data_IF_277458548883
#
_entry.id   IF_277458548883
#
_cell.length_a   1.000
_cell.length_b   1.000
_cell.length_c   1.000
_cell.angle_alpha   90.00
_cell.angle_beta   90.00
_cell.angle_gamma   90.00
#
_symmetry.space_group_name_H-M   'P 1'
#
loop_
_entity.id
_entity.type
_entity.pdbx_description
1 polymer ?
#
# COMPACT_ATOMS: atom_id res chain seq x y z
N UNK A 1 -1.47 -30.92 2.62
CA UNK A 1 -0.46 -31.27 3.79
C UNK A 1 0.71 -30.69 2.83
N UNK A 2 1.42 -29.63 3.19
CA UNK A 2 2.48 -29.40 2.61
C UNK A 2 3.76 -29.25 3.23
N UNK A 3 4.75 -30.06 2.57
CA UNK A 3 5.87 -30.46 2.84
C UNK A 3 7.04 -28.97 2.35
N UNK A 4 7.70 -28.50 3.18
CA UNK A 4 8.65 -27.23 2.55
C UNK A 4 10.04 -27.83 2.10
N UNK A 5 10.62 -27.32 1.92
CA UNK A 5 12.11 -27.39 1.67
C UNK A 5 12.88 -28.47 3.29
N UNK A 6 12.66 -28.19 4.13
CA UNK A 6 13.02 -27.94 5.65
C UNK A 6 12.40 -29.19 6.45
N UNK A 7 11.35 -30.04 5.65
CA UNK A 7 10.68 -30.92 5.89
C UNK A 7 9.66 -30.76 7.00
N UNK A 8 9.04 -29.95 7.60
CA UNK A 8 7.75 -29.20 8.31
C UNK A 8 6.40 -29.55 7.54
N UNK A 9 5.61 -30.25 7.60
CA UNK A 9 4.41 -30.72 7.79
C UNK A 9 3.05 -29.19 7.91
N UNK A 10 3.13 -29.15 7.14
CA UNK A 10 1.73 -27.92 7.48
C UNK A 10 0.24 -28.33 7.46
N UNK A 11 -0.45 -28.62 8.08
CA UNK A 11 -1.53 -29.88 8.46
C UNK A 11 -2.67 -28.51 8.23
N UNK A 12 -3.51 -28.31 6.80
CA UNK A 12 -4.61 -27.34 7.20
C UNK A 12 -5.93 -27.89 7.89
N UNK A 13 -6.51 -27.42 8.53
CA UNK A 13 -7.93 -27.70 9.42
C UNK A 13 -8.72 -25.93 9.57
N UNK A 14 -9.86 -25.99 8.44
CA UNK A 14 -10.50 -25.06 8.50
C UNK A 14 -10.08 -23.96 8.32
N UNK A 15 -9.36 -23.81 6.98
CA UNK A 15 -8.30 -22.61 6.60
C UNK A 15 -7.19 -22.18 7.86
N UNK A 16 -7.22 -22.73 9.32
CA UNK A 16 -5.70 -22.56 9.88
C UNK A 16 -5.04 -23.43 9.99
N UNK A 17 -3.75 -23.30 10.52
CA UNK A 17 -2.62 -24.52 10.22
C UNK A 17 -2.76 -24.50 11.97
N UNK A 18 -1.78 -26.04 11.39
CA UNK A 18 -1.54 -26.90 12.67
C UNK A 18 0.08 -27.10 12.12
N UNK A 19 1.57 -27.04 12.89
CA UNK A 19 2.66 -27.11 12.61
C UNK A 19 2.71 -28.89 13.38
N UNK A 20 2.88 -29.90 12.32
CA UNK A 20 2.73 -31.47 12.68
C UNK A 20 4.11 -31.78 13.25
N UNK A 21 5.47 -30.90 12.73
CA UNK A 21 6.77 -31.63 13.43
C UNK A 21 7.78 -30.31 12.95
N UNK A 22 8.16 -29.75 14.48
CA UNK A 22 8.88 -28.88 14.03
C UNK A 22 10.47 -29.73 14.48
N UNK A 23 10.70 -31.02 14.76
CA UNK A 23 11.78 -31.28 15.44
C UNK A 23 12.80 -31.41 13.99
N UNK A 24 12.61 -31.18 12.62
CA UNK A 24 13.36 -31.47 11.79
C UNK A 24 13.98 -30.24 11.68
N UNK A 25 13.46 -28.98 11.78
CA UNK A 25 13.59 -27.89 11.55
C UNK A 25 15.37 -27.28 11.71
N UNK A 26 16.75 -27.77 11.01
CA UNK A 26 18.20 -27.47 12.09
C UNK A 26 18.27 -26.03 11.76
N UNK A 27 17.69 -25.48 10.62
CA UNK A 27 18.97 -23.96 10.16
C UNK A 27 17.72 -22.96 9.88
N UNK A 28 16.77 -22.74 10.46
CA UNK A 28 15.09 -21.97 10.68
C UNK A 28 16.04 -20.71 10.98
N UNK A 29 16.26 -19.31 10.25
CA UNK A 29 16.78 -18.21 11.12
C UNK A 29 15.47 -17.71 11.81
N UNK A 30 14.29 -17.83 11.81
CA UNK A 30 12.99 -17.58 12.25
C UNK A 30 12.85 -18.44 14.05
N UNK A 31 12.03 -17.47 14.79
CA UNK A 31 11.94 -18.20 16.18
C UNK A 31 10.38 -18.90 15.82
N UNK A 32 10.69 -20.45 15.73
CA UNK A 32 9.93 -21.09 15.34
C UNK A 32 8.81 -21.73 16.65
N UNK A 33 9.09 -21.48 17.29
CA UNK A 33 8.33 -21.51 19.32
C UNK A 33 7.37 -20.52 19.07
N UNK A 34 7.43 -19.16 18.14
CA UNK A 34 6.45 -18.14 18.08
C UNK A 34 5.74 -18.29 17.16
N UNK A 35 6.07 -18.68 15.62
CA UNK A 35 5.04 -19.27 14.97
C UNK A 35 4.07 -20.72 15.49
N UNK A 36 4.55 -21.84 16.46
CA UNK A 36 3.92 -23.04 16.94
C UNK A 36 2.81 -22.48 18.01
N UNK A 37 3.38 -21.43 19.14
CA UNK A 37 2.35 -20.32 19.54
C UNK A 37 1.00 -19.58 18.76
N UNK A 38 1.47 -19.23 17.90
CA UNK A 38 0.65 -18.51 17.23
C UNK A 38 -0.16 -19.73 16.08
N UNK A 39 -0.39 -20.96 15.72
CA UNK A 39 -0.88 -21.78 15.17
C UNK A 39 -1.26 -22.77 16.32
N UNK A 40 -1.33 -22.89 17.50
CA UNK A 40 -1.53 -23.06 18.42
C UNK A 40 -2.83 -22.66 18.71
N UNK A 41 -2.71 -21.76 18.68
CA UNK A 41 -3.91 -20.44 19.14
C UNK A 41 -4.65 -19.93 17.83
N UNK A 42 -4.54 -20.69 16.29
CA UNK A 42 -5.15 -20.66 15.62
C UNK A 42 -5.29 -19.13 14.81
N UNK A 43 -4.21 -18.34 15.20
CA UNK A 43 -4.01 -17.00 14.99
C UNK A 43 -3.32 -17.02 13.45
N UNK A 44 -2.35 -18.00 12.92
CA UNK A 44 -2.18 -18.04 11.43
C UNK A 44 -3.15 -18.55 10.70
N UNK A 45 -3.31 -17.93 9.47
CA UNK A 45 -4.45 -18.90 8.55
C UNK A 45 -3.22 -18.71 6.75
N UNK A 46 -3.99 -19.48 6.21
CA UNK A 46 -2.74 -20.32 4.84
C UNK A 46 -3.60 -19.96 3.74
N UNK A 47 -3.68 -18.84 2.83
CA UNK A 47 -4.00 -18.67 1.49
C UNK A 47 -3.66 -19.49 0.52
N UNK A 48 -4.45 -20.29 0.15
CA UNK A 48 -3.89 -20.63 -1.63
C UNK A 48 -3.42 -21.42 -1.31
N UNK A 49 -2.74 -21.74 0.20
CA UNK A 49 -1.24 -22.99 0.21
C UNK A 49 0.08 -22.17 0.32
N UNK A 50 -0.11 -21.11 -0.05
CA UNK A 50 1.70 -20.47 -0.16
C UNK A 50 1.64 -18.93 0.49
N UNK A 51 0.77 -18.53 1.19
CA UNK A 51 0.57 -17.22 2.12
C UNK A 51 -0.09 -17.41 3.68
N UNK A 52 1.11 -17.12 4.76
CA UNK A 52 0.81 -17.24 5.98
C UNK A 52 0.35 -15.86 6.38
N UNK A 53 -1.15 -15.71 6.71
CA UNK A 53 -1.18 -14.45 7.15
C UNK A 53 -1.75 -14.49 8.86
N UNK A 54 -1.17 -13.68 9.51
CA UNK A 54 -1.67 -13.58 10.88
C UNK A 54 -2.60 -12.93 11.01
N UNK A 55 -3.50 -13.58 11.87
CA UNK A 55 -4.85 -12.67 12.21
C UNK A 55 -5.12 -12.15 13.87
N UNK A 56 -5.13 -11.18 13.74
CA UNK A 56 -5.43 -10.73 15.18
C UNK A 56 -6.44 -10.95 15.99
N UNK A 57 -6.37 -11.74 17.18
CA UNK A 57 -7.84 -11.99 18.01
C UNK A 57 -9.05 -10.58 17.95
N UNK A 58 -9.91 -10.98 18.21
CA UNK A 58 -10.75 -9.99 18.51
C UNK A 58 -11.12 -9.72 19.89
N UNK A 59 -10.41 -10.39 20.66
CA UNK A 59 -10.59 -10.30 22.42
C UNK A 59 -9.56 -9.03 22.54
N UNK A 60 -9.26 -8.89 21.25
CA UNK A 60 -7.66 -7.75 21.64
C UNK A 60 -8.18 -6.62 21.69
N UNK A 61 -9.44 -6.53 21.06
CA UNK A 61 -10.12 -4.64 21.08
C UNK A 61 -11.11 -4.83 22.36
N UNK A 62 -11.09 -6.05 22.96
CA UNK A 62 -12.53 -6.24 24.01
C UNK A 62 -11.96 -6.17 25.74
N UNK A 63 -10.15 -6.10 24.93
CA UNK A 63 -9.26 -6.37 26.43
C UNK A 63 -9.25 -4.89 26.75
N UNK A 64 -9.59 -4.17 26.54
CA UNK A 64 -9.24 -1.98 26.60
C UNK A 64 -10.84 -1.65 26.42
N UNK A 65 -10.79 -0.40 27.74
CA UNK A 65 -12.01 0.00 28.12
C UNK A 65 -12.13 0.88 26.87
N UNK A 66 -11.33 1.43 26.22
CA UNK A 66 -11.35 2.48 25.10
C UNK A 66 -10.12 2.17 23.97
N UNK A 67 -10.89 1.96 23.21
CA UNK A 67 -9.70 1.85 22.10
C UNK A 67 -9.89 2.89 20.45
N UNK A 68 -8.91 3.45 20.56
CA UNK A 68 -8.96 4.59 19.66
C UNK A 68 -7.85 4.67 18.16
N UNK A 69 -8.60 4.44 17.15
CA UNK A 69 -7.63 4.24 16.04
C UNK A 69 -7.38 5.19 14.94
N UNK A 70 -6.25 6.24 14.98
CA UNK A 70 -6.23 6.81 14.30
C UNK A 70 -5.42 6.45 12.83
N UNK A 71 -6.22 6.50 11.75
CA UNK A 71 -5.93 6.44 10.30
C UNK A 71 -6.87 7.29 9.34
N UNK A 72 -5.92 7.48 8.39
CA UNK A 72 -6.39 8.45 6.95
C UNK A 72 -7.85 7.60 6.69
N UNK A 73 -7.82 6.60 6.71
CA UNK A 73 -8.90 6.04 5.31
C UNK A 73 -9.60 4.53 6.55
N UNK A 74 -10.38 4.67 7.44
CA UNK A 74 -10.48 3.42 7.61
C UNK A 74 -11.72 3.06 7.21
N UNK A 75 -12.70 3.62 6.54
CA UNK A 75 -14.16 2.79 5.61
C UNK A 75 -13.45 2.57 4.06
N UNK A 76 -13.76 1.15 4.24
CA UNK A 76 -13.02 0.36 2.56
C UNK A 76 -11.57 -0.45 3.13
N UNK A 77 -11.04 -0.24 4.12
CA UNK A 77 -9.77 -0.36 4.39
C UNK A 77 -10.31 -2.57 5.21
N UNK A 78 -9.11 -2.98 5.10
CA UNK A 78 -8.65 -4.44 5.63
C UNK A 78 -9.08 -4.38 6.73
N UNK A 79 -9.09 -3.57 7.79
CA UNK A 79 -9.45 -3.51 9.15
C UNK A 79 -10.73 -3.14 9.57
N UNK A 80 -11.61 -1.99 8.44
CA UNK A 80 -13.01 -2.16 8.93
C UNK A 80 -13.88 -3.27 8.17
N UNK A 81 -13.03 -4.37 7.28
CA UNK A 81 -14.25 -5.68 7.34
C UNK A 81 -13.31 -6.45 8.40
N UNK A 82 -12.52 -6.45 8.85
CA UNK A 82 -12.15 -7.33 10.16
C UNK A 82 -12.71 -6.87 11.25
N UNK A 83 -13.48 -5.48 11.14
CA UNK A 83 -14.02 -5.44 12.35
C UNK A 83 -15.44 -6.04 12.13
N UNK A 84 -15.86 -5.81 11.11
CA UNK A 84 -17.18 -6.11 10.45
C UNK A 84 -17.46 -8.04 10.77
N UNK A 85 -16.71 -8.39 9.86
CA UNK A 85 -16.05 -10.30 10.35
C UNK A 85 -16.33 -10.36 11.32
N UNK A 86 -15.62 -9.95 12.63
CA UNK A 86 -15.59 -10.50 13.80
C UNK A 86 -16.61 -9.62 14.91
N UNK A 87 -17.75 -8.58 14.38
CA UNK A 87 -18.88 -8.07 14.64
C UNK A 87 -18.64 -7.21 16.13
N UNK A 88 -17.31 -6.47 15.67
CA UNK A 88 -16.44 -5.33 16.46
C UNK A 88 -17.03 -4.32 16.57
N UNK A 89 -18.07 -3.68 17.08
CA UNK A 89 -18.66 -2.18 16.92
C UNK A 89 -17.65 -1.13 17.10
N UNK A 90 -17.89 0.00 16.20
CA UNK A 90 -16.98 0.70 16.47
C UNK A 90 -17.91 2.22 15.20
N UNK A 91 -17.81 3.29 16.24
CA UNK A 91 -17.83 4.61 15.93
C UNK A 91 -16.58 5.12 15.17
N UNK A 92 -17.21 6.70 13.74
CA UNK A 92 -16.32 6.73 13.22
C UNK A 92 -16.59 8.33 13.44
N UNK A 93 -15.29 9.02 13.70
CA UNK A 93 -15.14 10.36 13.85
C UNK A 93 -14.12 10.73 12.76
N UNK A 94 -14.66 11.76 12.02
CA UNK A 94 -13.52 12.48 10.57
C UNK A 94 -13.13 13.75 10.89
N UNK A 95 -12.16 13.96 10.97
CA UNK A 95 -11.13 15.39 11.12
C UNK A 95 -10.60 15.51 10.07
N UNK A 96 -10.01 17.00 9.84
CA UNK A 96 -9.40 17.76 8.90
C UNK A 96 -10.13 18.31 7.51
N UNK A 97 -9.40 18.72 6.51
CA UNK A 97 -10.27 19.37 5.55
C UNK A 97 -10.81 18.36 4.31
N UNK A 98 -11.44 18.64 3.90
CA UNK A 98 -12.15 18.39 2.80
C UNK A 98 -10.93 18.03 1.66
N UNK A 99 -11.07 17.25 0.69
CA UNK A 99 -9.72 16.98 -0.55
C UNK A 99 -10.66 18.30 -1.46
N UNK A 100 -11.19 18.72 -1.77
CA UNK A 100 -11.76 19.86 -2.34
C UNK A 100 -10.70 21.37 -1.75
N UNK A 101 -11.00 21.38 -0.21
CA UNK A 101 -10.27 22.39 0.21
C UNK A 101 -8.67 22.77 0.29
N UNK A 102 -8.18 21.23 -0.56
CA UNK A 102 -6.68 21.84 -1.36
C UNK A 102 -6.31 21.65 -2.49
N UNK A 103 -7.66 21.19 -2.96
CA UNK A 103 -7.56 20.92 -4.24
C UNK A 103 -6.43 22.26 -5.46
N UNK A 104 -6.57 23.28 -5.32
CA UNK A 104 -6.05 24.28 -5.37
C UNK A 104 -4.25 24.21 -4.97
N UNK A 105 -3.63 23.37 -3.97
CA UNK A 105 -2.60 23.41 -3.62
C UNK A 105 -1.70 22.47 -4.49
N UNK A 106 -2.45 21.63 -5.15
CA UNK A 106 -2.11 20.78 -5.90
C UNK A 106 -2.25 20.41 -7.75
N UNK A 107 -0.48 21.09 -8.00
CA UNK A 107 -0.92 21.61 -9.53
C UNK A 107 -0.16 19.86 -9.87
N UNK A 108 -1.43 19.14 -10.50
CA UNK A 108 -0.97 18.18 -11.49
C UNK A 108 -0.40 18.38 -12.78
N UNK A 109 0.67 17.61 -13.09
CA UNK A 109 1.18 17.70 -14.35
C UNK A 109 0.18 17.14 -15.61
N UNK A 110 -0.53 17.69 -16.73
CA UNK A 110 -1.03 17.43 -17.22
C UNK A 110 -0.16 17.78 -18.89
N UNK A 111 0.86 16.95 -19.18
CA UNK A 111 1.27 17.15 -20.38
C UNK A 111 2.25 16.02 -21.02
N UNK A 112 3.46 15.93 -22.40
CA UNK A 112 3.28 14.74 -23.27
C UNK A 112 3.89 13.30 -22.27
N UNK A 113 4.45 13.81 -20.96
CA UNK A 113 5.24 12.74 -20.41
C UNK A 113 4.11 12.03 -19.31
N UNK A 114 2.89 12.57 -19.51
CA UNK A 114 1.59 11.61 -19.59
C UNK A 114 1.20 10.87 -20.28
N UNK A 115 1.89 10.72 -21.30
CA UNK A 115 1.71 9.30 -22.56
C UNK A 115 1.36 8.31 -22.30
N UNK A 116 0.67 7.61 -21.09
CA UNK A 116 0.98 6.12 -21.14
C UNK A 116 -0.73 5.54 -20.98
N UNK A 117 -1.10 4.68 -21.69
CA UNK A 117 -2.55 5.06 -22.05
C UNK A 117 -2.41 3.09 -21.19
N UNK A 118 -1.73 2.38 -20.95
CA UNK A 118 -1.80 1.15 -20.44
C UNK A 118 -1.92 0.95 -18.61
N UNK A 119 -3.20 0.91 -18.55
CA UNK A 119 -3.43 0.32 -17.27
C UNK A 119 -2.32 -0.33 -16.17
N UNK A 120 -1.32 -0.88 -16.23
CA UNK A 120 -0.69 -1.63 -15.68
C UNK A 120 0.95 -1.13 -15.57
N UNK A 121 0.87 0.39 -16.49
CA UNK A 121 2.50 0.62 -16.22
C UNK A 121 2.56 0.89 -14.65
N UNK A 122 4.02 1.35 -14.47
CA UNK A 122 4.25 1.96 -13.22
C UNK A 122 3.59 0.87 -11.88
N UNK A 123 3.14 -0.34 -12.10
CA UNK A 123 2.52 -1.54 -10.83
C UNK A 123 4.03 -2.24 -10.91
N UNK A 124 3.88 -2.60 -9.70
CA UNK A 124 4.40 -3.77 -9.56
C UNK A 124 5.84 -4.71 -10.43
N UNK A 125 4.70 -5.59 -11.62
CA UNK A 125 5.63 -6.26 -12.09
C UNK A 125 5.96 -4.69 -13.70
N UNK A 126 5.79 -4.18 -13.59
CA UNK A 126 6.26 -3.04 -14.57
C UNK A 126 7.60 -2.90 -14.00
N UNK A 127 8.08 -3.17 -13.31
CA UNK A 127 9.58 -3.16 -12.68
C UNK A 127 10.35 -4.26 -12.38
N UNK A 128 9.49 -5.75 -13.21
CA UNK A 128 10.29 -6.42 -13.66
C UNK A 128 11.11 -6.48 -15.13
N UNK A 129 11.17 -5.63 -15.63
CA UNK A 129 11.66 -5.29 -16.71
C UNK A 129 12.77 -3.81 -16.89
N UNK A 130 14.07 -4.44 -16.68
CA UNK A 130 14.96 -3.69 -17.11
C UNK A 130 14.52 -2.28 -17.69
N UNK A 131 13.83 -2.63 -19.34
CA UNK A 131 13.75 -1.18 -19.87
C UNK A 131 12.75 -0.51 -19.22
N UNK A 132 11.77 -0.97 -18.99
CA UNK A 132 11.20 -0.03 -17.92
C UNK A 132 11.27 0.89 -16.78
N UNK A 133 12.86 0.27 -16.33
CA UNK A 133 13.80 1.11 -15.22
C UNK A 133 14.30 2.17 -16.10
N UNK A 134 14.77 1.88 -16.59
CA UNK A 134 15.79 2.81 -18.00
C UNK A 134 14.23 4.04 -18.38
N UNK A 135 13.47 3.49 -18.74
CA UNK A 135 12.66 4.75 -19.17
C UNK A 135 11.70 5.12 -18.57
N UNK A 136 11.27 5.01 -16.83
CA UNK A 136 11.21 5.80 -16.04
C UNK A 136 12.43 6.52 -15.29
N UNK A 137 13.75 5.86 -15.60
CA UNK A 137 14.57 7.26 -14.86
C UNK A 137 14.72 8.20 -15.81
N UNK A 138 14.30 8.19 -17.20
CA UNK A 138 14.82 9.21 -17.94
C UNK A 138 13.40 10.01 -17.88
N UNK A 139 12.41 9.85 -17.85
CA UNK A 139 10.72 10.44 -17.64
C UNK A 139 11.11 10.90 -16.23
N UNK A 140 11.76 10.40 -15.25
CA UNK A 140 11.86 11.06 -13.85
C UNK A 140 13.05 12.65 -14.09
N UNK A 141 14.17 12.11 -15.14
CA UNK A 141 15.20 13.70 -15.01
C UNK A 141 14.24 14.41 -16.37
N UNK A 142 13.87 13.88 -16.86
CA UNK A 142 12.85 15.07 -18.01
C UNK A 142 12.01 16.17 -16.96
N UNK A 143 11.25 14.92 -16.17
CA UNK A 143 10.12 15.90 -15.82
C UNK A 143 11.19 16.89 -14.66
N UNK A 144 12.13 16.60 -13.86
CA UNK A 144 12.77 17.75 -13.11
C UNK A 144 13.35 18.63 -13.33
N UNK A 145 14.08 18.17 -14.63
CA UNK A 145 14.75 19.08 -15.52
C UNK A 145 14.01 20.02 -16.39
N UNK A 146 13.45 19.52 -17.12
CA UNK A 146 12.89 19.97 -18.08
C UNK A 146 11.98 20.87 -17.53
N UNK A 147 10.15 19.77 -17.23
CA UNK A 147 9.59 20.48 -16.84
C UNK A 147 9.49 21.57 -15.92
N UNK A 148 9.90 21.33 -14.52
CA UNK A 148 9.43 21.81 -13.19
C UNK A 148 11.15 22.99 -13.76
N UNK A 149 12.17 22.21 -13.77
CA UNK A 149 13.48 22.97 -12.95
C UNK A 149 14.09 23.35 -11.77
N UNK A 150 13.38 21.99 -11.20
CA UNK A 150 13.56 21.42 -9.48
C UNK A 150 14.82 21.71 -8.87
N UNK A 151 15.00 22.44 -7.99
CA UNK A 151 16.67 22.08 -7.41
C UNK A 151 16.74 21.03 -6.30
N UNK A 152 17.82 20.37 -6.04
CA UNK A 152 18.13 19.00 -6.01
C UNK A 152 17.38 19.22 -4.42
N UNK A 153 17.12 20.36 -3.78
CA UNK A 153 16.55 20.53 -2.32
C UNK A 153 15.26 20.02 -2.47
N UNK A 154 14.26 20.53 -3.91
CA UNK A 154 13.28 20.81 -3.82
C UNK A 154 12.32 19.28 -4.21
N UNK A 155 13.09 18.68 -4.46
CA UNK A 155 12.30 17.17 -5.19
C UNK A 155 11.84 16.18 -4.04
N UNK A 156 10.77 15.47 -4.03
CA UNK A 156 10.45 14.37 -4.15
C UNK A 156 10.06 13.35 -4.47
N UNK A 157 10.48 12.20 -4.52
CA UNK A 157 9.91 10.78 -5.50
C UNK A 157 9.77 9.56 -5.00
N UNK A 158 8.94 8.72 -5.49
CA UNK A 158 9.11 7.27 -5.50
C UNK A 158 8.74 6.04 -5.97
N UNK A 159 9.35 5.25 -6.21
CA UNK A 159 8.95 3.88 -6.87
C UNK A 159 8.87 3.11 -6.05
N UNK A 160 8.90 1.16 -6.64
CA UNK A 160 9.16 0.40 -6.04
C UNK A 160 10.66 0.24 -5.97
N UNK A 161 10.89 -0.83 -4.68
CA UNK A 161 12.41 -0.63 -4.62
C UNK A 161 13.11 -2.09 -4.81
N UNK A 162 12.29 -2.88 -4.95
CA UNK A 162 12.36 -4.41 -5.32
C UNK A 162 11.30 -4.90 -6.35
N UNK A 163 11.35 -5.43 -6.73
CA UNK A 163 10.90 -6.64 -7.95
C UNK A 163 11.10 -8.39 -7.66
N UNK A 164 10.50 -9.01 -7.24
CA UNK A 164 10.39 -10.42 -7.52
C UNK A 164 9.55 -11.37 -8.16
N UNK A 165 10.35 -11.99 -8.82
CA UNK A 165 9.13 -13.27 -9.21
C UNK A 165 9.21 -14.61 -8.45
N UNK A 166 9.85 -14.42 -7.45
CA UNK A 166 9.74 -15.41 -6.49
C UNK A 166 11.27 -16.54 -6.24
N UNK A 167 11.87 -16.28 -7.37
CA UNK A 167 13.79 -16.45 -7.51
C UNK A 167 14.45 -15.57 -7.25
N UNK A 168 15.69 -16.03 -6.99
CA UNK A 168 16.26 -14.97 -6.54
C UNK A 168 16.89 -14.40 -8.18
N UNK A 169 17.18 -15.29 -9.04
CA UNK A 169 17.72 -14.85 -10.48
C UNK A 169 16.63 -13.84 -11.36
N UNK A 170 15.22 -13.74 -10.71
CA UNK A 170 14.62 -12.99 -11.41
C UNK A 170 13.91 -11.96 -10.44
N UNK A 171 14.99 -11.66 -9.55
CA UNK A 171 14.98 -10.60 -8.03
C UNK A 171 15.60 -9.24 -8.82
N UNK A 172 15.06 -8.39 -8.61
CA UNK A 172 15.56 -6.79 -9.08
C UNK A 172 15.88 -5.99 -8.13
N UNK A 173 16.59 -5.54 -7.68
CA UNK A 173 16.77 -4.87 -6.30
C UNK A 173 17.06 -3.95 -6.16
N UNK A 174 17.31 -3.25 -5.31
CA UNK A 174 17.56 -1.54 -5.49
C UNK A 174 16.97 -0.34 -6.84
N UNK A 175 15.86 -0.61 -6.97
CA UNK A 175 15.25 -0.48 -8.14
C UNK A 175 15.47 1.30 -8.55
N UNK A 176 14.51 1.66 -6.94
CA UNK A 176 15.15 3.05 -6.98
C UNK A 176 16.36 3.75 -7.37
N UNK A 177 17.71 3.05 -7.02
CA UNK A 177 18.70 3.30 -6.71
C UNK A 177 19.17 3.36 -8.20
N UNK A 178 18.83 3.02 -9.35
CA UNK A 178 18.42 2.18 -10.32
C UNK A 178 18.01 3.48 -11.54
N UNK A 179 16.81 3.69 -10.94
CA UNK A 179 15.84 5.41 -11.43
C UNK A 179 16.76 6.03 -11.17
N UNK A 180 17.09 6.48 -9.75
CA UNK A 180 17.47 7.70 -9.34
C UNK A 180 19.19 8.13 -9.60
N UNK A 181 19.78 7.24 -9.90
CA UNK A 181 21.37 6.95 -9.99
C UNK A 181 21.74 8.14 -8.76
N UNK A 182 23.23 8.04 -9.00
CA UNK A 182 23.42 9.43 -7.80
C UNK A 182 23.20 10.60 -7.24
N UNK A 183 21.90 10.63 -8.46
CA UNK A 183 21.27 12.12 -8.88
C UNK A 183 20.36 12.46 -7.97
N UNK A 184 19.64 11.32 -7.83
CA UNK A 184 18.09 11.52 -7.23
C UNK A 184 18.23 10.72 -5.93
N UNK A 185 18.91 10.14 -5.38
CA UNK A 185 18.89 9.02 -4.89
C UNK A 185 18.72 9.80 -3.07
N UNK A 186 19.24 10.84 -2.79
CA UNK A 186 18.65 11.94 -1.30
C UNK A 186 16.82 12.08 -1.32
N UNK A 187 16.64 12.33 -2.49
CA UNK A 187 15.15 13.17 -3.01
C UNK A 187 14.19 12.31 -3.21
N UNK A 188 14.89 10.59 -2.69
CA UNK A 188 13.57 8.99 -2.72
C UNK A 188 13.67 8.93 -1.86
N UNK A 189 12.06 8.45 -1.57
CA UNK A 189 11.73 8.43 -0.14
C UNK A 189 10.43 6.83 -0.55
N UNK A 190 10.62 5.81 0.10
CA UNK A 190 9.57 4.91 -0.10
C UNK A 190 7.93 5.19 -0.15
N UNK A 191 6.97 4.98 -0.81
CA UNK A 191 5.72 5.58 -0.66
C UNK A 191 5.36 4.99 0.40
N UNK A 192 5.27 3.89 0.99
CA UNK A 192 5.08 3.24 2.13
C UNK A 192 5.23 3.98 3.67
N UNK A 193 7.01 4.71 3.47
CA UNK A 193 7.13 4.94 4.81
C UNK A 193 5.81 5.84 5.63
N UNK A 194 6.25 5.61 6.88
CA UNK A 194 5.06 6.05 8.18
C UNK A 194 6.43 6.92 8.43
N UNK A 195 5.48 7.80 9.77
CA UNK A 195 6.28 9.03 10.11
C UNK A 195 7.40 9.52 10.02
N UNK A 196 7.94 10.43 8.69
CA UNK A 196 8.41 11.13 8.34
C UNK A 196 8.00 12.96 8.13
N UNK A 197 8.88 13.67 8.55
CA UNK A 197 8.72 14.61 8.10
C UNK A 197 10.18 15.42 7.43
N UNK A 198 10.54 15.02 7.37
CA UNK A 198 12.15 15.53 6.48
C UNK A 198 11.90 16.30 5.21
N UNK A 199 10.91 15.71 4.45
CA UNK A 199 10.25 16.32 3.44
C UNK A 199 9.27 17.35 2.85
N UNK A 200 9.27 18.26 3.90
CA UNK A 200 7.58 19.38 4.20
C UNK A 200 8.28 20.41 3.49
N UNK A 201 9.38 20.39 2.88
CA UNK A 201 9.59 21.68 2.40
C UNK A 201 10.34 21.10 1.13
N UNK A 202 9.36 19.97 0.18
CA UNK A 202 9.64 19.59 -1.19
C UNK A 202 8.18 20.03 -1.50
N UNK A 203 8.72 21.20 -2.82
CA UNK A 203 7.31 21.39 -3.83
C UNK A 203 6.97 20.62 -5.15
N UNK A 204 7.98 19.65 -5.50
CA UNK A 204 8.17 19.58 -6.59
C UNK A 204 8.44 17.62 -6.79
N UNK A 205 7.04 17.16 -6.72
CA UNK A 205 6.98 15.43 -6.63
C UNK A 205 6.64 14.65 -7.50
N UNK A 206 7.24 13.63 -7.77
CA UNK A 206 7.20 12.79 -8.53
C UNK A 206 6.52 11.34 -7.97
N UNK A 207 5.18 11.04 -8.41
CA UNK A 207 5.14 9.62 -8.04
C UNK A 207 4.83 8.21 -8.63
N UNK A 208 5.80 7.60 -9.22
CA UNK A 208 6.13 6.63 -9.84
C UNK A 208 5.94 5.79 -9.60
N UNK A 209 4.23 5.19 -8.69
CA UNK A 209 3.94 4.21 -8.58
C UNK A 209 2.38 3.94 -8.90
N UNK A 210 1.88 2.43 -9.09
CA UNK A 210 0.95 2.43 -9.50
C UNK A 210 0.43 1.24 -8.56
N UNK A 211 -0.72 1.36 -7.55
CA UNK A 211 -0.66 0.16 -6.45
C UNK A 211 -1.98 -0.85 -7.14
N UNK A 212 -1.13 -1.69 -6.84
CA UNK A 212 -2.63 -2.78 -6.44
C UNK A 212 -2.51 -3.65 -5.63
N UNK A 213 -3.35 -4.27 -5.41
CA UNK A 213 -3.44 -5.10 -3.86
C UNK A 213 -3.44 -6.55 -4.80
N UNK A 214 -2.70 -7.22 -3.60
CA UNK A 214 -2.46 -8.71 -4.03
C UNK A 214 -3.58 -9.27 -4.73
N UNK A 215 -4.14 -10.07 -5.74
CA UNK A 215 -4.98 -10.50 -5.77
C UNK A 215 -5.77 -12.10 -4.74
N UNK A 216 -4.78 -12.41 -4.49
CA UNK A 216 -5.04 -13.40 -3.48
C UNK A 216 -5.25 -13.09 -2.30
N UNK A 217 -4.87 -12.06 -1.29
CA UNK A 217 -5.08 -11.36 -0.06
C UNK A 217 -6.84 -10.61 -0.44
N UNK A 218 -6.90 -10.13 -1.45
CA UNK A 218 -8.36 -9.43 -2.40
C UNK A 218 -9.48 -10.38 -1.84
N UNK A 219 -9.04 -11.25 -2.08
CA UNK A 219 -9.75 -12.64 -2.19
C UNK A 219 -10.13 -13.61 -1.34
N UNK A 220 -9.14 -13.60 -0.51
CA UNK A 220 -9.65 -13.34 0.96
C UNK A 220 -10.57 -12.64 1.28
N UNK A 221 -9.80 -11.57 1.52
CA UNK A 221 -11.01 -10.63 2.31
C UNK A 221 -12.41 -10.42 2.22
N UNK A 222 -12.48 -10.61 0.19
CA UNK A 222 -14.08 -10.78 -0.45
C UNK A 222 -14.63 -12.05 -0.08
N UNK A 223 -14.01 -13.17 0.44
CA UNK A 223 -14.58 -14.99 0.43
C UNK A 223 -15.40 -15.06 1.40
N UNK A 224 -14.91 -14.42 2.87
CA UNK A 224 -15.66 -14.31 4.15
C UNK A 224 -17.02 -13.25 4.32
N UNK A 225 -16.99 -12.93 3.12
CA UNK A 225 -18.38 -11.97 2.62
C UNK A 225 -19.63 -12.81 1.92
N UNK A 226 -19.59 -14.17 1.83
CA UNK A 226 -20.31 -14.84 0.67
C UNK A 226 -21.80 -15.21 1.41
N UNK A 227 -22.23 -14.88 2.25
CA UNK A 227 -23.56 -15.00 2.99
C UNK A 227 -23.82 -13.46 3.37
N UNK A 228 -23.68 -12.01 2.72
CA UNK A 228 -24.50 -11.19 3.28
C UNK A 228 -24.28 -10.05 2.09
N UNK A 229 -25.40 -10.20 1.30
CA UNK A 229 -25.86 -9.34 0.29
C UNK A 229 -25.38 -7.50 0.53
N UNK A 230 -24.57 -7.44 1.39
CA UNK A 230 -24.53 -5.04 1.75
C UNK A 230 -23.06 -5.58 0.99
N UNK A 231 -23.15 -4.90 -0.23
CA UNK A 231 -22.13 -4.56 -0.92
C UNK A 231 -21.06 -3.45 -0.33
N UNK A 232 -21.65 -2.61 0.38
CA UNK A 232 -21.20 -1.51 1.25
C UNK A 232 -19.98 -1.62 1.95
N UNK A 233 -19.61 -3.01 1.77
CA UNK A 233 -18.47 -3.44 3.09
C UNK A 233 -17.68 -3.92 2.48
N UNK A 234 -17.51 -3.98 1.27
CA UNK A 234 -16.25 -4.85 1.00
C UNK A 234 -15.33 -3.98 0.30
N UNK A 235 -13.67 -4.44 0.88
CA UNK A 235 -12.83 -3.85 0.45
C UNK A 235 -12.50 -3.11 -0.68
N UNK A 236 -12.23 -1.82 -0.46
CA UNK A 236 -12.30 -1.33 -2.02
C UNK A 236 -10.90 -0.70 -2.13
N UNK A 237 -9.90 -2.14 -3.41
CA UNK A 237 -8.46 -1.19 -3.68
C UNK A 237 -8.28 0.09 -3.88
N UNK A 238 -9.51 0.86 -4.92
CA UNK A 238 -9.19 2.31 -5.02
C UNK A 238 -8.67 2.77 -3.84
N UNK A 239 -9.58 3.24 -2.73
CA UNK A 239 -9.25 3.31 -1.47
C UNK A 239 -8.18 2.81 -1.11
N UNK A 240 -7.53 1.81 -0.97
CA UNK A 240 -6.04 1.74 -0.73
C UNK A 240 -4.97 2.52 -1.24
N UNK A 241 -5.24 2.20 -2.71
CA UNK A 241 -4.43 2.94 -3.42
C UNK A 241 -4.41 4.52 -2.98
N UNK A 242 -5.72 4.98 -2.94
CA UNK A 242 -5.58 6.30 -3.09
C UNK A 242 -4.78 6.88 -1.54
N UNK A 243 -5.20 5.93 -0.43
CA UNK A 243 -4.88 5.90 0.94
C UNK A 243 -3.39 6.20 0.83
N UNK A 244 -2.31 5.71 0.69
CA UNK A 244 -0.64 4.98 0.02
C UNK A 244 -0.48 6.34 -0.79
N UNK A 245 -1.10 7.03 -1.73
CA UNK A 245 -0.56 7.88 -2.40
C UNK A 245 -0.95 9.23 -1.70
N UNK A 246 -1.85 9.17 -1.00
CA UNK A 246 -2.51 10.80 -0.20
C UNK A 246 -1.50 10.64 0.71
N UNK A 247 -1.08 9.84 1.48
CA UNK A 247 -0.17 9.68 2.88
C UNK A 247 1.32 10.30 2.39
N UNK A 248 1.42 9.84 0.68
CA UNK A 248 2.84 10.20 0.75
C UNK A 248 3.29 11.24 0.10
N UNK A 249 1.99 11.95 -0.38
CA UNK A 249 1.88 13.42 -1.00
C UNK A 249 1.92 14.67 0.38
N UNK A 250 0.87 14.30 1.25
CA UNK A 250 1.35 14.43 2.45
C UNK A 250 2.73 14.53 3.10
N UNK A 251 3.54 14.03 2.63
CA UNK A 251 4.76 14.16 3.11
C UNK A 251 5.69 15.74 2.39
N UNK A 252 5.12 16.34 1.70
CA UNK A 252 5.71 17.02 0.58
C UNK A 252 5.20 18.51 1.28
N UNK A 253 5.29 19.52 0.38
CA UNK A 253 4.94 21.62 1.24
C UNK A 253 3.63 21.05 1.27
N UNK A 254 2.72 20.68 0.64
CA UNK A 254 1.71 21.06 1.17
C UNK A 254 0.77 20.65 2.20
N UNK A 255 1.50 19.91 3.13
CA UNK A 255 1.37 19.72 4.70
C UNK A 255 1.46 21.05 5.55
N UNK A 256 2.15 22.05 5.16
CA UNK A 256 2.32 23.49 5.33
C UNK A 256 1.63 24.28 4.78
N UNK A 257 0.26 23.74 3.88
CA UNK A 257 -0.60 24.47 2.67
C UNK A 257 0.16 25.16 2.09
N UNK A 258 0.97 24.69 1.58
CA UNK A 258 1.50 25.30 0.10
C UNK A 258 1.65 24.32 -0.84
N UNK A 259 1.49 25.39 -2.27
CA UNK A 259 1.67 24.69 -3.86
C UNK A 259 2.44 23.44 -3.94
N UNK A 260 2.46 22.45 -4.71
CA UNK A 260 2.68 21.68 -5.50
C UNK A 260 2.78 21.14 -6.52
N UNK A 261 4.24 20.57 -7.35
CA UNK A 261 3.48 20.23 -8.57
C UNK A 261 3.95 18.59 -8.12
N UNK A 262 2.72 18.12 -9.00
CA UNK A 262 2.72 16.75 -9.05
C UNK A 262 2.67 15.94 -10.32
N UNK A 263 3.67 15.29 -10.67
CA UNK A 263 4.08 14.20 -11.54
C UNK A 263 3.28 13.24 -11.20
N UNK A 264 2.18 12.07 -11.70
CA UNK A 264 1.70 10.87 -11.86
C UNK A 264 1.49 10.40 -13.21
N UNK A 265 2.68 9.79 -13.56
CA UNK A 265 2.70 9.41 -14.80
C UNK A 265 1.92 7.71 -15.06
N UNK A 266 1.23 7.53 -14.18
CA UNK A 266 0.37 6.32 -14.14
C UNK A 266 -1.25 6.85 -14.14
N UNK A 267 -2.17 6.62 -15.52
CA UNK A 267 -2.89 7.05 -15.64
C UNK A 267 -3.89 6.76 -14.61
N UNK A 268 -3.80 5.31 -14.43
CA UNK A 268 -4.64 4.85 -13.01
C UNK A 268 -5.17 5.84 -12.12
N UNK A 269 -3.34 5.89 -11.05
CA UNK A 269 -2.96 7.00 -10.49
C UNK A 269 -3.62 8.25 -10.13
N UNK A 270 -4.14 9.32 -11.55
CA UNK A 270 -4.26 10.32 -11.40
C UNK A 270 -6.10 10.51 -11.72
N UNK A 271 -6.69 9.26 -12.27
CA UNK A 271 -8.05 9.20 -12.43
C UNK A 271 -8.48 9.08 -10.82
N UNK A 272 -7.50 8.36 -10.09
CA UNK A 272 -8.08 8.13 -8.42
C UNK A 272 -7.82 9.33 -7.73
N UNK A 273 -6.48 10.20 -7.66
CA UNK A 273 -6.61 11.64 -7.38
C UNK A 273 -7.65 12.49 -7.21
N UNK A 274 -7.68 12.70 -9.04
CA UNK A 274 -8.86 13.86 -9.29
C UNK A 274 -10.61 13.60 -9.02
N UNK A 275 -10.75 12.26 -8.89
CA UNK A 275 -11.83 11.82 -8.25
C UNK A 275 -11.75 11.88 -6.30
N UNK A 276 -11.09 11.94 -5.85
CA UNK A 276 -10.72 12.06 -4.10
C UNK A 276 -10.74 13.89 -4.30
N UNK A 277 -10.18 14.78 -4.66
CA UNK A 277 -10.32 15.78 -5.05
C UNK A 277 -11.54 16.45 -5.51
N UNK A 278 -12.36 15.71 -6.71
CA UNK A 278 -13.66 16.29 -6.22
C UNK A 278 -14.77 15.71 -5.20
N UNK A 279 -14.51 15.04 -4.02
CA UNK A 279 -15.15 14.85 -3.02
C UNK A 279 -15.82 13.24 -3.63
N UNK A 280 -15.66 12.45 -4.80
CA UNK A 280 -16.42 11.27 -5.04
C UNK A 280 -16.36 10.20 -4.02
N UNK A 281 -15.58 10.47 -2.85
CA UNK A 281 -15.12 9.24 -2.17
C UNK A 281 -15.67 9.58 -0.72
N UNK A 282 -16.30 11.04 -0.33
CA UNK A 282 -17.28 11.40 0.59
C UNK A 282 -17.79 10.41 0.96
N UNK A 283 -18.41 9.97 0.53
CA UNK A 283 -19.63 8.46 1.76
C UNK A 283 -18.22 7.57 2.04
N UNK A 284 -17.29 7.31 1.83
CA UNK A 284 -15.92 6.74 2.63
C UNK A 284 -15.51 7.54 3.43
N UNK A 285 -15.98 9.16 3.83
CA UNK A 285 -15.16 9.69 4.68
C UNK A 285 -16.38 9.90 5.82
N UNK A 286 -17.35 10.13 5.41
CA UNK A 286 -18.64 10.84 6.65
C UNK A 286 -18.98 9.80 7.17
N UNK A 287 -19.50 10.03 8.88
CA UNK A 287 -19.82 9.04 9.60
C UNK A 287 -21.36 8.60 8.90
N UNK A 288 -21.63 7.28 8.66
CA UNK A 288 -23.05 7.30 8.14
C UNK A 288 -23.20 7.03 9.95
N UNK A 289 -24.42 7.93 10.31
CA UNK A 289 -25.27 7.69 11.68
C UNK A 289 -26.10 6.76 11.44
N UNK A 290 -25.58 5.50 11.78
CA UNK A 290 -26.34 3.97 12.24
C UNK A 290 -27.42 4.32 13.45
#
# INVERSE_FOLDING_TARGET
MYLDDNGITIRMKDDTFNMTDIGKIRDATFDIKEYKLLCDEGMLLLLHGTVVMWKLPKELFSSFKNVIICTYQFRGSILETYFIQNNIQYNIKCWGKKPSDIKHLINIYEGPLNQTEQSTMYNYSWYGNTTNIDDTRKLLDNYFKNVVKASAKDRLWSCYTTYTNGTPEQTIENIHKKIGNKRYDKQWLAFNTKATNNFSDRHNIAYMVNIHYKPALKDLINKTHKDEEDVSVKFKEELYAINEMIQFIWRSAIRNEEQINLFLPSERMRKLLNKWLNNEYESYRTALSV
#
